data_IF_134338566662
#
_entry.id   IF_134338566662
#
_cell.length_a   1.000
_cell.length_b   1.000
_cell.length_c   1.000
_cell.angle_alpha   90.00
_cell.angle_beta   90.00
_cell.angle_gamma   90.00
#
_symmetry.space_group_name_H-M   'P 1'
#
loop_
_entity.id
_entity.type
_entity.pdbx_description
1 polymer ?
#
# COMPACT_ATOMS: atom_id res chain seq x y z
N UNK A 1 -47.71 -7.68 -4.55
CA UNK A 1 -48.05 -7.18 -3.21
C UNK A 1 -47.40 -8.29 -2.56
N UNK A 2 -46.95 -8.28 -1.21
CA UNK A 2 -46.31 -9.03 -0.77
C UNK A 2 -43.98 -8.78 -0.50
N UNK A 3 -43.63 -7.89 -0.79
CA UNK A 3 -42.19 -6.98 0.22
C UNK A 3 -42.50 -6.84 1.04
N UNK A 4 -43.86 -6.52 2.25
CA UNK A 4 -44.10 -5.59 3.62
C UNK A 4 -43.93 -6.49 4.69
N UNK A 5 -43.17 -7.33 4.92
CA UNK A 5 -43.22 -7.80 5.82
C UNK A 5 -41.88 -8.71 6.29
N UNK A 6 -41.43 -7.77 6.95
CA UNK A 6 -40.74 -8.61 7.80
C UNK A 6 -39.45 -7.55 8.40
N UNK A 7 -40.12 -6.64 9.03
CA UNK A 7 -39.40 -5.51 9.71
C UNK A 7 -40.31 -5.62 11.22
N UNK A 8 -40.02 -6.42 12.37
CA UNK A 8 -40.75 -6.23 13.51
C UNK A 8 -40.60 -7.73 14.37
N UNK A 9 -39.66 -8.26 14.78
CA UNK A 9 -39.14 -8.71 16.17
C UNK A 9 -37.77 -8.82 16.87
N UNK A 10 -37.39 -8.53 17.63
CA UNK A 10 -36.26 -9.30 18.75
C UNK A 10 -35.49 -7.84 18.67
N UNK A 11 -36.05 -6.42 19.48
CA UNK A 11 -35.25 -5.43 20.33
C UNK A 11 -34.97 -6.30 21.46
N UNK A 12 -34.34 -7.02 22.35
CA UNK A 12 -34.06 -6.82 23.81
C UNK A 12 -32.67 -7.87 24.06
N UNK A 13 -32.16 -7.03 24.82
CA UNK A 13 -31.08 -8.03 25.93
C UNK A 13 -29.49 -7.65 25.09
N UNK A 14 -29.33 -6.60 25.38
CA UNK A 14 -27.67 -6.07 25.63
C UNK A 14 -27.07 -5.83 26.95
N UNK A 15 -26.87 -6.41 28.00
CA UNK A 15 -26.39 -6.70 28.93
C UNK A 15 -25.27 -7.71 29.34
N UNK A 16 -23.78 -7.12 29.24
CA UNK A 16 -22.66 -7.89 30.27
C UNK A 16 -21.89 -8.56 29.03
N UNK A 17 -21.06 -7.31 28.55
CA UNK A 17 -19.66 -7.74 28.37
C UNK A 17 -18.98 -6.65 28.69
N UNK A 18 -18.15 -6.38 29.82
CA UNK A 18 -17.51 -5.50 30.32
C UNK A 18 -16.83 -6.40 30.68
N UNK A 19 -14.92 -5.98 30.28
CA UNK A 19 -14.22 -6.70 31.15
C UNK A 19 -13.18 -7.32 29.77
N UNK A 20 -12.47 -6.94 29.05
CA UNK A 20 -11.17 -7.68 28.46
C UNK A 20 -10.40 -6.54 27.43
N UNK A 21 -10.63 -5.28 28.18
CA UNK A 21 -9.87 -3.90 27.46
C UNK A 21 -7.98 -3.98 27.61
N UNK A 22 -7.84 -5.05 27.86
CA UNK A 22 -5.83 -5.03 27.99
C UNK A 22 -5.65 -6.22 27.96
N UNK A 23 -5.31 -6.76 26.19
CA UNK A 23 -4.36 -7.85 25.85
C UNK A 23 -3.92 -7.78 24.47
N UNK A 24 -4.62 -6.48 23.47
CA UNK A 24 -4.63 -6.51 22.57
C UNK A 24 -3.52 -5.87 21.44
N UNK A 25 -2.03 -5.43 21.92
CA UNK A 25 -0.84 -5.13 21.33
C UNK A 25 0.17 -6.14 21.61
N UNK A 26 0.73 -6.88 20.46
CA UNK A 26 1.55 -7.86 20.20
C UNK A 26 1.41 -9.27 19.94
N UNK A 27 0.45 -9.26 18.70
CA UNK A 27 0.46 -10.40 17.28
C UNK A 27 0.76 -9.90 15.91
N UNK A 28 1.47 -10.27 15.49
CA UNK A 28 2.25 -10.25 13.86
C UNK A 28 0.75 -10.10 13.34
N UNK A 29 0.94 -8.80 12.54
CA UNK A 29 -0.30 -8.73 11.20
C UNK A 29 -0.62 -9.91 10.37
N UNK A 30 0.97 -9.84 10.14
CA UNK A 30 1.13 -10.65 8.70
C UNK A 30 1.39 -11.77 9.09
N UNK A 31 0.53 -12.91 8.00
CA UNK A 31 0.09 -14.66 7.44
C UNK A 31 1.76 -14.66 7.31
N UNK A 32 2.13 -16.04 8.18
CA UNK A 32 3.43 -16.65 7.68
C UNK A 32 3.45 -16.93 6.09
N UNK A 33 4.05 -17.13 5.46
CA UNK A 33 4.79 -18.31 4.39
C UNK A 33 5.16 -19.06 4.67
N UNK A 34 4.98 -20.27 3.88
CA UNK A 34 5.71 -21.80 3.93
C UNK A 34 7.25 -21.41 3.69
N UNK A 35 7.87 -21.75 4.36
CA UNK A 35 9.93 -21.70 4.05
C UNK A 35 9.89 -22.80 3.05
N UNK A 36 11.05 -22.02 1.89
CA UNK A 36 11.33 -22.42 1.17
C UNK A 36 12.18 -24.14 1.33
N UNK A 37 11.40 -25.43 0.25
CA UNK A 37 12.45 -26.38 0.26
C UNK A 37 13.11 -26.07 -1.01
N UNK A 38 14.47 -26.01 -0.72
CA UNK A 38 15.72 -26.06 -1.27
C UNK A 38 15.86 -26.14 -3.05
N UNK A 39 17.26 -25.49 -2.94
CA UNK A 39 17.37 -25.39 -4.69
C UNK A 39 16.67 -24.15 -6.23
N UNK A 40 17.11 -23.17 -5.64
CA UNK A 40 17.32 -21.83 -7.34
C UNK A 40 18.38 -21.33 -6.45
N UNK A 41 19.28 -21.73 -7.00
CA UNK A 41 20.61 -20.18 -8.19
C UNK A 41 20.00 -20.23 -8.92
N UNK A 42 20.21 -19.29 -9.87
CA UNK A 42 19.87 -18.71 -10.77
C UNK A 42 18.32 -18.14 -11.33
N UNK A 43 18.29 -16.85 -11.37
CA UNK A 43 18.49 -15.72 -12.64
C UNK A 43 18.79 -14.52 -11.99
N UNK A 44 18.83 -13.51 -13.04
CA UNK A 44 19.89 -12.37 -12.73
C UNK A 44 21.01 -12.08 -12.51
N UNK A 45 22.18 -12.57 -13.32
CA UNK A 45 23.30 -12.17 -13.53
C UNK A 45 22.84 -11.01 -14.39
N UNK A 46 23.03 -9.42 -13.83
CA UNK A 46 23.55 -8.62 -14.62
C UNK A 46 24.49 -8.12 -14.09
N UNK A 47 25.81 -8.51 -14.40
CA UNK A 47 26.74 -7.59 -14.66
C UNK A 47 26.88 -6.68 -15.24
N UNK A 48 26.46 -5.09 -14.04
CA UNK A 48 26.59 -4.12 -14.32
C UNK A 48 27.33 -2.87 -12.81
N UNK A 49 28.76 -3.82 -13.07
CA UNK A 49 29.51 -2.20 -12.34
C UNK A 49 29.12 -0.79 -12.07
N UNK A 50 28.54 -1.29 -10.75
CA UNK A 50 29.59 -0.21 -9.33
C UNK A 50 30.47 -0.60 -8.82
N UNK A 51 31.66 -0.18 -9.67
CA UNK A 51 32.94 -0.74 -9.08
C UNK A 51 32.85 0.78 -8.19
N UNK A 52 32.59 0.58 -6.90
CA UNK A 52 33.06 1.38 -5.65
C UNK A 52 34.44 1.51 -5.91
N UNK A 53 35.18 2.07 -7.01
CA UNK A 53 36.56 2.79 -7.01
C UNK A 53 36.94 3.90 -5.81
N UNK A 54 37.05 3.18 -5.14
CA UNK A 54 37.83 3.61 -3.63
C UNK A 54 38.04 2.98 -2.75
N UNK A 55 38.42 2.24 -1.92
CA UNK A 55 38.65 1.52 -0.78
C UNK A 55 38.22 0.02 0.10
N UNK A 56 38.50 -0.77 -0.77
CA UNK A 56 38.49 -1.97 -0.01
C UNK A 56 39.07 -2.50 1.66
N UNK A 57 38.69 -2.15 2.72
CA UNK A 57 39.32 -2.48 3.77
C UNK A 57 39.19 -4.13 3.74
N UNK A 58 39.72 -4.85 3.89
CA UNK A 58 39.88 -6.41 4.13
C UNK A 58 39.87 -6.10 5.76
N UNK A 59 38.63 -6.52 6.64
CA UNK A 59 38.54 -7.09 7.94
C UNK A 59 39.64 -8.18 7.99
N UNK A 60 41.08 -8.00 8.73
CA UNK A 60 42.00 -8.84 9.14
C UNK A 60 42.59 -7.35 9.89
N UNK A 61 43.16 -7.62 11.31
CA UNK A 61 43.78 -7.17 12.47
C UNK A 61 43.19 -5.86 12.41
N UNK A 62 41.83 -5.42 13.26
CA UNK A 62 42.22 -4.83 14.22
C UNK A 62 42.64 -3.39 14.48
N UNK A 63 42.08 -2.26 12.92
CA UNK A 63 42.38 -1.19 12.85
C UNK A 63 41.95 -0.57 11.93
N UNK A 64 40.63 -0.01 11.87
CA UNK A 64 40.02 0.80 10.69
C UNK A 64 40.66 2.22 11.11
N UNK A 65 41.38 2.53 9.62
CA UNK A 65 41.63 4.03 9.29
C UNK A 65 40.93 4.66 8.56
N UNK A 66 39.86 5.41 9.18
CA UNK A 66 38.81 6.27 8.38
C UNK A 66 39.23 7.25 8.10
N UNK A 67 39.31 7.40 6.80
CA UNK A 67 39.87 8.58 6.12
C UNK A 67 38.88 9.40 6.12
N UNK A 68 39.02 10.84 6.68
CA UNK A 68 38.14 11.79 7.34
C UNK A 68 36.97 12.26 6.25
N UNK A 69 37.32 11.83 4.99
CA UNK A 69 35.89 12.53 3.86
C UNK A 69 35.52 10.63 3.80
N UNK A 70 35.62 9.85 3.79
CA UNK A 70 34.74 8.68 4.26
C UNK A 70 33.99 8.38 5.53
N UNK A 71 34.18 8.51 6.45
CA UNK A 71 33.82 8.73 7.72
C UNK A 71 32.72 10.64 7.67
N UNK A 72 33.10 11.13 6.55
CA UNK A 72 31.54 11.85 6.52
C UNK A 72 31.34 11.98 5.67
N UNK A 73 31.24 11.72 4.60
CA UNK A 73 30.47 11.37 3.57
C UNK A 73 29.68 10.02 3.85
N UNK A 74 30.10 9.31 4.50
CA UNK A 74 29.40 8.10 5.40
C UNK A 74 28.11 8.45 6.66
N UNK A 75 28.47 9.40 7.48
CA UNK A 75 28.31 10.05 8.30
C UNK A 75 27.34 11.20 7.24
N UNK A 76 27.12 11.66 6.45
CA UNK A 76 26.36 12.63 5.61
C UNK A 76 25.22 11.52 4.97
N UNK A 77 25.44 10.27 4.55
CA UNK A 77 24.49 9.38 4.01
C UNK A 77 24.00 9.07 5.22
N UNK A 78 24.50 8.88 6.39
CA UNK A 78 23.38 8.10 7.32
C UNK A 78 22.72 9.00 8.10
N UNK A 79 23.47 10.21 8.14
CA UNK A 79 22.59 11.58 8.71
C UNK A 79 21.01 11.70 8.41
N UNK A 80 20.92 11.00 7.33
CA UNK A 80 19.03 11.26 6.87
C UNK A 80 18.42 10.08 6.89
N UNK A 81 19.13 8.86 7.10
CA UNK A 81 18.36 7.38 7.37
C UNK A 81 18.05 7.55 8.81
N UNK A 82 16.30 7.32 8.90
CA UNK A 82 15.18 7.12 10.24
C UNK A 82 14.92 5.94 9.95
N UNK A 83 14.86 5.69 11.55
CA UNK A 83 13.85 4.80 11.83
C UNK A 83 12.42 4.98 11.90
N UNK A 84 11.41 4.92 11.24
CA UNK A 84 9.92 5.28 11.20
C UNK A 84 9.27 4.52 11.23
N UNK A 85 7.91 3.90 11.97
CA UNK A 85 7.36 3.39 11.89
C UNK A 85 5.97 3.48 10.52
N UNK A 86 5.88 2.50 10.10
CA UNK A 86 4.94 2.14 8.54
C UNK A 86 3.50 2.36 9.57
N UNK A 87 2.62 3.51 8.98
CA UNK A 87 1.37 3.98 9.14
C UNK A 87 0.47 2.37 9.08
N UNK A 88 -0.68 2.19 9.86
CA UNK A 88 -1.25 1.41 10.05
C UNK A 88 -0.63 0.12 10.42
N UNK A 89 0.51 -0.17 10.45
CA UNK A 89 1.03 -1.89 10.96
C UNK A 89 2.26 -1.61 12.04
N UNK A 90 2.69 -0.26 12.07
CA UNK A 90 3.31 0.06 12.90
C UNK A 90 4.57 -0.78 12.80
N UNK A 91 4.74 -1.25 11.71
CA UNK A 91 6.29 -2.07 11.60
C UNK A 91 7.59 -0.87 11.44
N UNK A 92 8.37 -1.56 12.22
CA UNK A 92 10.25 -0.30 11.92
C UNK A 92 10.12 -0.70 10.37
N UNK A 93 10.68 0.53 9.87
CA UNK A 93 11.56 0.34 8.31
C UNK A 93 12.93 1.36 8.83
N UNK A 94 13.89 1.30 7.75
CA UNK A 94 14.42 2.00 7.67
C UNK A 94 14.51 3.07 6.32
N UNK A 95 14.51 4.22 6.72
CA UNK A 95 13.81 5.12 5.55
C UNK A 95 15.05 6.32 5.12
N UNK A 96 14.70 6.01 3.51
CA UNK A 96 15.91 6.42 2.74
C UNK A 96 15.60 8.58 2.96
N UNK A 97 16.63 9.18 2.65
CA UNK A 97 16.59 10.70 2.81
C UNK A 97 15.72 11.31 2.01
N UNK A 98 14.98 12.47 1.51
CA UNK A 98 13.79 12.62 1.08
C UNK A 98 14.29 12.86 -0.44
N UNK A 99 15.67 13.39 -0.44
CA UNK A 99 16.43 13.68 -1.92
C UNK A 99 16.28 12.68 -2.79
N UNK A 100 16.96 11.62 -1.72
CA UNK A 100 17.01 10.25 -2.90
C UNK A 100 16.21 8.97 -3.25
N UNK A 101 15.09 9.46 -2.39
CA UNK A 101 13.79 8.97 -2.90
C UNK A 101 13.15 9.75 -3.92
N UNK A 102 13.47 10.90 -3.99
CA UNK A 102 12.65 11.68 -5.04
C UNK A 102 13.49 10.94 -6.10
N UNK A 103 14.82 11.58 -6.04
CA UNK A 103 15.41 11.13 -7.86
C UNK A 103 15.03 9.83 -7.95
N UNK A 104 15.13 8.69 -7.07
CA UNK A 104 14.38 7.58 -7.39
C UNK A 104 13.22 7.75 -8.31
N UNK A 105 12.24 8.28 -7.41
CA UNK A 105 10.78 8.16 -8.15
C UNK A 105 10.87 8.96 -9.24
N UNK A 106 11.67 9.96 -9.78
CA UNK A 106 11.83 10.85 -10.95
C UNK A 106 12.32 9.88 -12.17
N UNK A 107 13.70 9.38 -11.97
CA UNK A 107 13.85 8.54 -12.39
C UNK A 107 13.21 7.14 -12.95
N UNK A 108 12.41 6.89 -11.88
CA UNK A 108 11.54 5.67 -12.39
C UNK A 108 10.18 6.27 -13.12
N UNK A 109 9.97 7.53 -13.28
CA UNK A 109 8.46 7.85 -13.76
C UNK A 109 8.75 8.23 -14.85
N UNK A 110 10.43 8.89 -15.27
CA UNK A 110 11.08 8.71 -16.55
C UNK A 110 11.44 7.37 -17.44
N UNK A 111 11.01 6.32 -16.87
CA UNK A 111 11.56 4.97 -17.53
C UNK A 111 10.30 4.73 -17.95
N UNK A 112 9.20 4.85 -16.90
CA UNK A 112 7.61 4.63 -17.28
C UNK A 112 7.22 5.25 -18.58
N UNK A 113 7.46 6.77 -18.83
CA UNK A 113 7.14 7.65 -19.50
C UNK A 113 7.65 7.39 -20.75
N UNK A 114 9.02 6.68 -20.72
CA UNK A 114 8.96 6.21 -21.69
C UNK A 114 8.89 4.77 -22.36
N UNK A 115 8.56 3.66 -21.37
CA UNK A 115 8.06 2.54 -21.84
C UNK A 115 6.72 2.72 -22.20
N UNK A 116 5.65 3.75 -21.87
CA UNK A 116 4.49 4.06 -22.07
C UNK A 116 4.06 5.15 -23.11
N UNK A 117 5.24 5.86 -23.69
CA UNK A 117 5.42 6.82 -24.82
C UNK A 117 3.97 6.48 -25.60
N UNK A 118 3.55 7.20 -25.77
CA UNK A 118 2.21 7.60 -27.12
C UNK A 118 1.15 6.82 -26.38
N UNK A 119 0.87 5.76 -25.13
CA UNK A 119 0.04 5.14 -24.86
C UNK A 119 -0.90 5.69 -23.21
N UNK A 120 -0.26 6.88 -23.15
CA UNK A 120 -0.77 7.52 -22.12
C UNK A 120 -1.77 8.15 -22.44
N UNK A 121 -3.46 8.47 -21.84
CA UNK A 121 -4.35 8.62 -22.28
C UNK A 121 -4.40 10.19 -21.42
N UNK A 122 -4.99 11.27 -22.32
CA UNK A 122 -5.23 12.52 -21.76
C UNK A 122 -6.04 12.53 -20.47
N UNK A 123 -4.97 13.96 -19.81
CA UNK A 123 -6.21 13.79 -18.55
C UNK A 123 -7.86 14.43 -18.79
N UNK A 124 -8.38 14.39 -19.56
CA UNK A 124 -9.51 14.84 -20.01
C UNK A 124 -10.54 13.61 -20.15
N UNK A 125 -9.52 12.07 -20.74
CA UNK A 125 -10.16 11.16 -21.24
C UNK A 125 -11.03 10.90 -19.78
N UNK A 126 -12.34 9.86 -20.04
CA UNK A 126 -13.24 9.50 -19.32
C UNK A 126 -12.69 8.29 -17.98
N UNK A 127 -11.50 7.55 -18.88
CA UNK A 127 -11.07 6.48 -17.99
C UNK A 127 -10.21 7.38 -16.64
N UNK A 128 -9.20 8.44 -17.06
CA UNK A 128 -8.55 9.14 -16.87
C UNK A 128 -8.94 9.95 -15.64
N UNK A 129 -10.33 10.27 -16.01
CA UNK A 129 -10.69 11.14 -14.92
C UNK A 129 -11.83 10.26 -13.74
N UNK A 130 -12.11 9.15 -13.93
CA UNK A 130 -12.55 7.96 -13.12
C UNK A 130 -11.15 8.14 -12.07
N UNK A 131 -10.37 7.63 -12.96
CA UNK A 131 -8.91 6.74 -11.64
C UNK A 131 -9.16 8.07 -11.05
N UNK A 132 -8.58 9.08 -11.37
CA UNK A 132 -8.36 10.31 -10.72
C UNK A 132 -8.99 10.52 -10.02
N UNK A 133 -10.21 10.81 -9.72
CA UNK A 133 -11.39 10.74 -8.84
C UNK A 133 -10.85 9.98 -8.29
N UNK A 134 -11.09 8.73 -8.06
CA UNK A 134 -10.75 7.49 -6.97
C UNK A 134 -9.75 7.64 -5.93
N UNK A 135 -8.54 8.05 -7.03
CA UNK A 135 -7.15 8.32 -6.32
C UNK A 135 -7.13 9.60 -5.32
N UNK A 136 -8.05 9.97 -5.91
CA UNK A 136 -8.07 11.72 -4.66
C UNK A 136 -8.77 11.52 -3.83
N UNK A 137 -9.83 10.51 -3.69
CA UNK A 137 -10.73 10.23 -2.17
C UNK A 137 -9.88 8.85 -1.57
N UNK A 138 -9.04 8.32 -2.14
CA UNK A 138 -8.10 7.06 -1.69
C UNK A 138 -6.75 8.35 -0.66
N UNK A 139 -6.57 9.19 -1.22
CA UNK A 139 -5.35 10.12 -0.88
C UNK A 139 -6.14 11.30 0.61
N UNK A 140 -7.56 11.92 0.06
CA UNK A 140 -7.65 12.48 1.36
C UNK A 140 -8.09 11.70 2.36
N UNK A 141 -8.84 10.27 1.97
CA UNK A 141 -8.48 9.32 3.25
C UNK A 141 -7.22 8.81 3.86
N UNK A 142 -6.07 9.37 3.47
CA UNK A 142 -4.79 8.71 4.00
C UNK A 142 -4.81 10.22 4.38
N UNK A 143 -4.78 10.98 4.44
CA UNK A 143 -4.55 12.43 4.88
C UNK A 143 -5.19 12.64 6.44
N UNK A 144 -6.67 11.78 6.40
CA UNK A 144 -7.32 11.57 7.66
C UNK A 144 -7.04 11.09 8.31
N UNK A 145 -6.82 9.39 8.02
CA UNK A 145 -6.01 9.27 9.18
C UNK A 145 -4.81 8.98 9.39
N UNK A 146 -3.78 10.11 8.68
CA UNK A 146 -2.38 9.97 8.91
C UNK A 146 -2.56 11.18 10.36
N UNK A 147 -3.44 12.58 10.34
CA UNK A 147 -4.01 13.52 10.71
C UNK A 147 -4.45 13.25 12.22
N UNK A 148 -5.34 12.16 12.54
CA UNK A 148 -6.19 11.57 13.53
C UNK A 148 -4.84 10.68 14.40
N UNK A 149 -3.76 10.04 13.81
CA UNK A 149 -2.88 9.06 14.95
C UNK A 149 -1.50 9.95 15.43
N UNK A 150 -1.84 10.50 16.77
CA UNK A 150 -1.12 11.02 17.28
C UNK A 150 0.58 10.21 17.59
N UNK A 151 0.55 9.11 17.72
CA UNK A 151 1.56 8.34 17.33
C UNK A 151 2.56 7.92 16.21
N UNK A 152 2.08 8.74 15.52
CA UNK A 152 2.72 8.88 13.93
C UNK A 152 3.87 9.38 14.60
N UNK A 153 4.94 9.52 14.89
CA UNK A 153 6.32 10.55 14.86
C UNK A 153 7.02 10.39 13.09
N UNK A 154 5.33 10.54 12.32
CA UNK A 154 5.65 10.39 11.24
C UNK A 154 4.74 11.63 10.41
N UNK A 155 3.61 11.85 11.04
CA UNK A 155 2.27 12.27 10.36
C UNK A 155 2.50 13.79 9.46
N UNK A 156 3.93 14.29 10.34
CA UNK A 156 3.49 15.91 9.64
C UNK A 156 4.61 15.42 7.59
N UNK A 157 5.53 15.21 7.71
CA UNK A 157 6.65 15.66 6.77
C UNK A 157 6.75 14.29 6.16
N UNK A 158 6.00 13.07 6.14
CA UNK A 158 6.63 11.63 5.52
C UNK A 158 6.44 11.81 3.67
N UNK A 159 4.90 11.92 3.41
CA UNK A 159 4.37 12.29 2.11
C UNK A 159 4.69 13.22 1.84
N UNK A 160 5.71 14.49 2.36
CA UNK A 160 5.76 16.11 1.74
C UNK A 160 6.20 15.63 0.67
N UNK A 161 5.84 16.82 -0.38
CA UNK A 161 6.38 16.52 -1.85
C UNK A 161 6.32 14.95 -2.77
N UNK A 162 5.15 14.03 -2.38
CA UNK A 162 4.89 12.80 -2.95
C UNK A 162 3.71 13.60 -4.21
N UNK A 163 4.01 13.00 -5.68
CA UNK A 163 3.25 14.02 -6.64
C UNK A 163 2.26 12.52 -6.50
N UNK A 164 0.93 12.70 -5.73
CA UNK A 164 0.25 11.46 -5.56
C UNK A 164 -0.51 11.61 -7.53
N UNK A 165 -0.30 10.84 -8.11
CA UNK A 165 -0.94 11.37 -9.51
C UNK A 165 -1.03 9.59 -10.08
N UNK A 166 -1.90 9.60 -11.04
CA UNK A 166 -2.22 8.22 -11.78
C UNK A 166 -2.50 8.67 -12.81
N UNK A 167 -1.94 8.00 -13.66
CA UNK A 167 -1.72 7.63 -15.60
C UNK A 167 -2.27 6.35 -16.09
N UNK A 168 -3.38 6.57 -16.53
CA UNK A 168 -4.18 6.06 -17.04
C UNK A 168 -3.34 5.41 -18.70
N UNK A 169 -2.87 4.19 -18.97
CA UNK A 169 -2.52 3.64 -20.36
C UNK A 169 -3.94 2.47 -20.95
N UNK A 170 -3.46 2.90 -22.09
CA UNK A 170 -4.36 2.55 -22.97
C UNK A 170 -3.91 0.97 -23.65
N UNK A 171 -4.11 0.17 -22.81
CA UNK A 171 -4.02 -1.64 -22.90
C UNK A 171 -5.38 -1.89 -22.30
N UNK A 172 -5.67 -3.34 -22.78
CA UNK A 172 -6.85 -3.89 -22.29
C UNK A 172 -6.58 -4.89 -21.04
N UNK A 173 -5.62 -5.17 -21.01
CA UNK A 173 -5.08 -5.98 -20.06
C UNK A 173 -5.45 -5.03 -18.56
N UNK A 174 -5.76 -5.81 -17.27
CA UNK A 174 -6.03 -5.70 -16.27
C UNK A 174 -4.38 -5.79 -15.88
N UNK A 175 -4.40 -4.54 -15.38
CA UNK A 175 -3.28 -4.20 -14.45
C UNK A 175 -3.36 -2.90 -13.56
N UNK A 176 -2.57 -3.09 -12.62
CA UNK A 176 -1.74 -1.55 -11.76
C UNK A 176 -0.68 -1.90 -11.40
N UNK A 177 0.23 -0.67 -10.67
CA UNK A 177 1.41 -1.12 -10.43
C UNK A 177 1.79 0.70 -9.99
N UNK A 178 2.56 0.63 -9.12
CA UNK A 178 2.74 1.93 -8.12
C UNK A 178 4.80 2.21 -8.69
N UNK A 179 5.38 3.67 -8.69
CA UNK A 179 6.43 4.06 -8.68
C UNK A 179 6.83 4.90 -7.16
N UNK A 180 7.81 4.58 -6.59
CA UNK A 180 8.49 5.78 -6.06
C UNK A 180 8.01 6.91 -6.52
N UNK A 181 7.74 7.55 -5.07
CA UNK A 181 7.28 9.41 -5.50
C UNK A 181 5.57 9.61 -5.28
N UNK A 182 4.73 8.02 -5.40
CA UNK A 182 3.27 8.79 -5.54
C UNK A 182 2.85 8.41 -6.82
N UNK A 183 3.42 8.35 -8.13
CA UNK A 183 2.85 8.18 -9.41
C UNK A 183 2.48 6.61 -9.15
N UNK A 184 0.69 6.32 -9.95
CA UNK A 184 0.56 5.11 -10.08
C UNK A 184 0.45 5.19 -11.43
N UNK A 185 0.29 3.98 -12.43
CA UNK A 185 0.10 3.55 -13.61
C UNK A 185 -1.23 2.54 -13.61
N UNK A 186 -2.49 2.57 -14.29
CA UNK A 186 -3.56 2.44 -13.85
C UNK A 186 -3.69 1.60 -15.53
N UNK A 187 -3.99 0.33 -16.56
CA UNK A 187 -4.67 -0.01 -17.36
C UNK A 187 -6.01 0.40 -17.77
N UNK A 188 -6.61 0.38 -18.61
CA UNK A 188 -7.83 0.67 -19.29
C UNK A 188 -8.42 -0.49 -19.25
N UNK A 189 -8.28 -1.76 -19.50
CA UNK A 189 -8.84 -2.69 -19.30
C UNK A 189 -9.26 -3.26 -17.65
N UNK A 190 -8.42 -2.58 -16.66
CA UNK A 190 -8.43 -2.50 -15.63
C UNK A 190 -9.83 -1.64 -15.10
N UNK A 191 -9.85 -0.66 -15.52
CA UNK A 191 -11.10 0.43 -15.59
C UNK A 191 -12.66 -0.45 -15.87
N UNK A 192 -12.12 -0.61 -17.32
CA UNK A 192 -13.37 -1.66 -18.02
C UNK A 192 -14.01 -2.22 -17.52
N UNK A 193 -13.22 -3.38 -16.96
CA UNK A 193 -13.80 -4.16 -16.02
C UNK A 193 -14.06 -4.31 -14.70
N UNK A 194 -13.85 -3.47 -14.08
CA UNK A 194 -13.85 -3.37 -12.28
C UNK A 194 -14.94 -2.26 -12.18
N UNK A 195 -15.57 -2.49 -10.83
CA UNK A 195 -16.91 -1.61 -10.65
C UNK A 195 -15.81 -0.32 -9.87
N UNK A 196 -16.64 0.84 -9.59
CA UNK A 196 -15.60 1.81 -8.63
C UNK A 196 -15.00 1.38 -7.25
N UNK A 197 -16.08 0.50 -6.81
CA UNK A 197 -15.27 -0.17 -5.35
C UNK A 197 -14.11 -1.10 -5.56
N UNK A 198 -13.97 -2.27 -6.74
CA UNK A 198 -12.62 -2.65 -7.43
C UNK A 198 -11.91 -1.96 -7.76
N UNK A 199 -11.81 -0.84 -8.42
CA UNK A 199 -11.41 -0.17 -8.41
C UNK A 199 -10.44 0.52 -7.37
N UNK A 200 -11.29 1.14 -6.56
CA UNK A 200 -10.34 2.12 -5.17
C UNK A 200 -9.81 0.91 -4.53
N UNK A 201 -9.91 -1.07 -4.87
CA UNK A 201 -9.40 -1.67 -3.83
C UNK A 201 -7.91 -1.90 -4.65
N UNK A 202 -8.13 -2.14 -5.92
CA UNK A 202 -6.86 -1.79 -6.80
C UNK A 202 -5.84 -0.32 -6.28
N UNK A 203 -6.38 0.31 -6.78
CA UNK A 203 -5.85 1.75 -6.20
C UNK A 203 -5.26 1.65 -4.75
N UNK A 204 -6.10 1.58 -3.88
CA UNK A 204 -5.65 1.29 -2.52
C UNK A 204 -4.74 0.84 -2.13
N UNK A 205 -4.80 -0.71 -2.92
CA UNK A 205 -3.05 -1.00 -2.61
C UNK A 205 -2.17 -0.86 -3.13
N UNK A 206 -1.80 -0.26 -4.45
CA UNK A 206 -1.04 0.59 -4.86
C UNK A 206 -0.01 1.69 -3.90
N UNK A 207 -1.44 2.48 -3.29
CA UNK A 207 -0.62 3.26 -2.15
C UNK A 207 -0.74 2.73 -1.06
N UNK A 208 -0.95 1.49 -0.63
CA UNK A 208 -0.37 0.79 0.71
C UNK A 208 0.76 0.77 0.55
N UNK A 209 1.45 -0.11 -0.87
CA UNK A 209 2.70 0.05 -1.28
C UNK A 209 3.52 1.16 -1.11
N UNK A 210 3.14 2.67 -1.39
CA UNK A 210 3.81 3.87 -1.55
C UNK A 210 3.88 3.94 0.27
N UNK A 211 2.74 4.05 1.09
CA UNK A 211 3.07 4.27 2.80
C UNK A 211 4.07 3.48 2.98
N UNK A 212 3.91 1.71 2.58
CA UNK A 212 4.58 1.27 3.57
C UNK A 212 6.22 1.05 2.34
N UNK A 213 6.30 2.06 1.81
CA UNK A 213 7.59 2.11 0.68
C UNK A 213 7.88 0.96 -0.27
N UNK A 214 7.19 0.31 0.23
CA UNK A 214 7.85 -1.19 -0.50
C UNK A 214 8.78 -1.37 -1.69
N UNK A 215 8.47 0.02 -2.65
CA UNK A 215 9.13 0.06 -3.75
C UNK A 215 10.79 0.55 -3.93
N UNK A 216 11.29 1.33 -2.40
CA UNK A 216 12.54 1.71 -2.45
C UNK A 216 12.81 1.25 -0.70
N UNK A 217 12.01 0.39 -0.15
CA UNK A 217 12.81 -0.02 1.06
C UNK A 217 13.71 -1.63 0.15
N UNK A 218 14.81 -1.28 0.76
CA UNK A 218 15.96 -2.47 1.33
C UNK A 218 15.65 -3.52 1.13
N UNK A 219 16.16 -4.45 0.82
CA UNK A 219 15.66 -5.98 0.69
C UNK A 219 15.87 -6.05 2.59
N UNK A 220 14.75 -5.98 3.35
CA UNK A 220 15.02 -6.62 4.82
C UNK A 220 14.79 -7.80 4.64
N UNK A 221 15.76 -8.80 5.44
CA UNK A 221 15.78 -9.99 5.31
C UNK A 221 14.42 -10.81 5.60
N UNK A 222 13.55 -10.11 6.91
CA UNK A 222 12.75 -10.78 7.19
C UNK A 222 11.00 -10.33 6.37
N UNK A 223 11.23 -9.32 5.41
CA UNK A 223 10.50 -8.99 4.52
C UNK A 223 10.53 -9.27 2.95
N UNK A 224 10.01 -10.46 2.71
CA UNK A 224 10.03 -11.06 1.48
C UNK A 224 9.01 -10.12 0.49
N UNK A 225 8.56 -10.67 -0.54
CA UNK A 225 7.98 -10.00 -1.62
C UNK A 225 6.22 -10.19 -1.06
N UNK A 226 5.58 -11.40 -0.90
CA UNK A 226 4.40 -11.73 -0.13
C UNK A 226 4.23 -11.48 1.11
N UNK A 227 5.02 -10.96 1.71
CA UNK A 227 5.07 -10.10 3.12
C UNK A 227 4.53 -8.57 2.78
N UNK A 228 5.00 -8.00 1.75
CA UNK A 228 4.53 -6.94 1.17
C UNK A 228 3.28 -6.72 0.89
N UNK A 229 2.76 -7.50 0.07
CA UNK A 229 1.78 -7.60 -0.61
C UNK A 229 0.36 -7.91 0.62
N UNK A 230 0.55 -8.90 1.25
CA UNK A 230 0.03 -8.95 2.52
C UNK A 230 -0.57 -7.51 3.53
N UNK A 231 0.44 -6.83 3.48
CA UNK A 231 0.78 -5.37 4.36
C UNK A 231 0.33 -4.32 3.20
N UNK A 232 0.64 -4.41 2.10
CA UNK A 232 -0.50 -3.46 0.94
C UNK A 232 -1.58 -3.54 0.54
N UNK A 233 -2.07 -4.70 1.31
CA UNK A 233 -3.24 -5.48 1.02
C UNK A 233 -4.46 -5.08 2.55
N UNK A 234 -3.56 -5.10 3.84
CA UNK A 234 -3.84 -4.28 4.51
C UNK A 234 -4.44 -2.92 5.10
N UNK A 235 -3.13 -2.24 4.58
CA UNK A 235 -3.38 -1.00 4.15
C UNK A 235 -4.41 -0.36 3.10
N UNK A 236 -4.21 -1.02 2.41
CA UNK A 236 -5.53 -0.63 1.11
C UNK A 236 -6.59 -0.84 1.11
N UNK A 237 -6.88 -1.49 2.51
CA UNK A 237 -8.32 -2.05 3.01
C UNK A 237 -9.16 -1.24 3.78
N UNK A 238 -7.98 -0.52 4.59
CA UNK A 238 -8.32 0.53 5.76
C UNK A 238 -8.19 1.72 4.90
N UNK A 239 -7.63 2.29 3.55
CA UNK A 239 -7.51 3.27 3.12
C UNK A 239 -9.11 3.45 1.84
N UNK A 240 -9.47 2.01 1.71
CA UNK A 240 -10.29 2.23 0.99
C UNK A 240 -11.54 2.56 1.75
N UNK A 241 -11.85 1.90 2.89
CA UNK A 241 -12.57 2.48 3.85
C UNK A 241 -12.95 3.97 4.19
N UNK A 242 -11.58 4.02 4.69
CA UNK A 242 -11.57 5.71 5.09
C UNK A 242 -12.04 6.32 4.04
N UNK A 243 -11.93 6.33 2.80
CA UNK A 243 -12.51 6.91 1.89
C UNK A 243 -13.93 6.70 0.81
N UNK A 244 -14.18 5.46 1.97
CA UNK A 244 -16.07 5.97 2.07
C UNK A 244 -16.52 4.36 1.06
N UNK A 245 -15.61 3.63 0.73
CA UNK A 245 -15.69 2.27 -0.06
C UNK A 245 -15.81 1.67 1.15
N UNK A 246 -16.87 0.06 -0.01
CA UNK A 246 -17.41 -0.82 1.06
C UNK A 246 -16.25 -1.51 1.62
N UNK A 247 -15.79 -1.83 2.53
CA UNK A 247 -14.11 -2.67 2.50
C UNK A 247 -14.87 -4.26 2.27
N UNK A 248 -15.96 -4.95 2.60
CA UNK A 248 -16.63 -6.04 1.91
C UNK A 248 -16.46 -6.77 0.84
N UNK A 249 -16.26 -5.59 -0.22
CA UNK A 249 -16.14 -6.23 -1.70
C UNK A 249 -14.68 -6.77 -1.75
N UNK A 250 -13.64 -6.28 -1.15
CA UNK A 250 -12.43 -6.38 -1.34
C UNK A 250 -12.27 -8.62 -1.21
N UNK A 251 -12.83 -8.83 -0.65
CA UNK A 251 -12.81 -10.47 -0.16
C UNK A 251 -13.53 -11.53 -1.21
N UNK A 252 -14.20 -10.59 -1.84
CA UNK A 252 -15.31 -11.07 -3.59
C UNK A 252 -14.14 -10.87 -4.28
N UNK A 253 -14.20 -9.68 -4.33
CA UNK A 253 -12.93 -9.32 -5.78
C UNK A 253 -11.56 -10.02 -5.67
N UNK A 254 -10.89 -10.61 -4.88
CA UNK A 254 -9.73 -11.13 -4.97
C UNK A 254 -10.20 -12.84 -5.55
N UNK A 255 -11.13 -13.14 -4.29
CA UNK A 255 -11.83 -14.48 -5.09
C UNK A 255 -12.07 -14.51 -6.80
N UNK A 256 -12.63 -13.41 -7.28
CA UNK A 256 -12.73 -13.28 -7.96
C UNK A 256 -11.56 -13.32 -9.32
N UNK A 257 -10.67 -12.66 -8.88
CA UNK A 257 -9.40 -12.10 -9.98
C UNK A 257 -8.62 -13.93 -10.25
N UNK A 258 -9.42 -14.89 -9.18
CA UNK A 258 -8.66 -16.23 -9.75
C UNK A 258 -9.03 -16.44 -10.65
N UNK A 259 -10.25 -16.24 -11.44
CA UNK A 259 -10.98 -16.58 -12.54
C UNK A 259 -10.50 -15.79 -13.43
N UNK A 260 -10.12 -14.76 -13.38
CA UNK A 260 -9.16 -13.86 -14.60
C UNK A 260 -8.20 -14.31 -14.89
N UNK A 261 -7.01 -14.78 -14.04
CA UNK A 261 -6.01 -15.17 -13.70
C UNK A 261 -5.53 -16.30 -13.40
N UNK A 262 -5.77 -17.44 -13.93
CA UNK A 262 -5.65 -18.91 -13.04
C UNK A 262 -4.56 -19.01 -12.72
N UNK A 263 -3.41 -18.56 -13.18
CA UNK A 263 -1.81 -18.67 -13.46
C UNK A 263 -1.54 -18.13 -11.88
N UNK A 264 -1.99 -16.92 -11.01
CA UNK A 264 -2.10 -16.40 -9.49
C UNK A 264 -2.44 -17.59 -8.88
N UNK A 265 -3.33 -18.34 -9.29
CA UNK A 265 -4.45 -18.84 -8.22
C UNK A 265 -3.98 -20.17 -7.17
N UNK A 266 -2.24 -19.74 -7.64
CA UNK A 266 -1.26 -20.75 -6.60
C UNK A 266 -0.69 -20.72 -6.10
N UNK A 267 -0.18 -19.08 -5.95
CA UNK A 267 0.47 -18.40 -5.26
C UNK A 267 1.91 -19.19 -5.37
N UNK A 268 2.62 -17.68 -5.31
CA UNK A 268 4.44 -18.64 -5.25
C UNK A 268 5.09 -17.60 -4.27
N UNK A 269 6.67 -17.76 -3.95
CA UNK A 269 6.86 -17.42 -2.77
C UNK A 269 7.78 -16.01 -3.06
N UNK A 270 6.83 -15.28 -4.35
CA UNK A 270 6.95 -13.79 -4.83
C UNK A 270 5.31 -13.59 -4.55
N UNK A 271 4.43 -14.01 -4.82
CA UNK A 271 3.23 -13.20 -4.57
C UNK A 271 2.39 -14.12 -4.08
N UNK A 272 1.24 -13.79 -3.14
CA UNK A 272 0.49 -14.81 -2.30
C UNK A 272 -0.50 -15.22 -3.07
N UNK A 273 -1.33 -16.23 -2.81
CA UNK A 273 -2.33 -16.50 -4.04
C UNK A 273 -3.61 -15.72 -3.72
N UNK A 274 -4.54 -15.24 -4.55
CA UNK A 274 -5.43 -14.76 -4.85
C UNK A 274 -6.56 -15.17 -3.59
N UNK A 275 -6.22 -16.16 -3.07
CA UNK A 275 -7.37 -16.62 -1.99
C UNK A 275 -6.71 -16.22 -0.75
N UNK A 276 -5.24 -16.38 -0.62
CA UNK A 276 -4.48 -16.48 0.68
C UNK A 276 -4.48 -14.94 0.72
N UNK A 277 -5.31 -13.80 -0.02
CA UNK A 277 -4.97 -12.30 -0.10
C UNK A 277 -6.66 -12.05 0.57
N UNK A 278 -7.54 -12.90 -0.13
CA UNK A 278 -8.94 -12.29 0.38
C UNK A 278 -9.25 -13.41 1.56
N UNK A 279 -8.19 -14.47 2.17
CA UNK A 279 -8.70 -14.98 3.29
C UNK A 279 -7.65 -13.93 4.85
N UNK A 280 -6.98 -13.39 4.54
CA UNK A 280 -5.54 -12.24 5.54
C UNK A 280 -6.91 -11.21 5.42
N UNK A 281 -7.39 -10.29 4.88
CA UNK A 281 -8.81 -9.63 4.86
C UNK A 281 -9.99 -9.76 5.68
N UNK A 282 -10.23 -11.08 4.78
CA UNK A 282 -11.90 -11.38 5.65
C UNK A 282 -11.90 -11.81 7.11
N UNK A 283 -10.33 -12.17 8.12
CA UNK A 283 -10.14 -11.73 9.62
C UNK A 283 -10.73 -10.69 10.02
N UNK A 284 -11.88 -11.60 11.13
CA UNK A 284 -12.86 -10.63 11.74
C UNK A 284 -12.11 -9.31 12.44
N UNK A 285 -11.64 -9.39 13.02
CA UNK A 285 -10.84 -7.95 13.42
C UNK A 285 -10.20 -7.27 12.42
N UNK A 286 -9.73 -7.66 11.39
CA UNK A 286 -9.25 -6.34 10.16
C UNK A 286 -10.46 -6.12 9.69
N UNK A 287 -11.23 -7.15 9.54
CA UNK A 287 -12.69 -6.77 8.75
C UNK A 287 -13.43 -5.35 9.69
N UNK A 288 -13.53 -6.09 11.05
CA UNK A 288 -14.20 -4.63 11.92
C UNK A 288 -13.62 -3.78 11.94
N UNK A 289 -12.15 -3.94 12.04
CA UNK A 289 -11.58 -2.16 11.82
C UNK A 289 -11.92 -1.77 10.92
N UNK A 290 -11.80 -1.93 9.55
CA UNK A 290 -11.74 -1.63 8.08
C UNK A 290 -13.80 -1.02 8.30
N UNK A 291 -14.83 -1.94 8.49
CA UNK A 291 -15.58 -1.71 8.74
C UNK A 291 -16.17 -0.30 9.89
N UNK A 292 -15.38 -0.09 11.15
CA UNK A 292 -15.35 1.07 11.73
C UNK A 292 -14.51 2.19 11.35
N UNK A 293 -13.82 2.18 10.59
CA UNK A 293 -13.29 3.19 9.89
C UNK A 293 -14.08 4.09 8.87
N UNK A 294 -14.64 2.83 7.69
CA UNK A 294 -15.54 3.01 6.73
C UNK A 294 -17.09 3.62 7.25
N UNK A 295 -17.82 3.04 8.31
CA UNK A 295 -19.01 3.93 8.81
C UNK A 295 -18.54 5.42 9.68
N UNK A 296 -17.34 5.57 10.10
CA UNK A 296 -17.02 6.87 10.82
C UNK A 296 -16.50 8.31 9.70
N UNK A 297 -16.22 7.65 8.37
CA UNK A 297 -16.00 8.31 7.13
C UNK A 297 -17.40 8.61 6.69
N UNK A 298 -18.18 8.09 6.01
CA UNK A 298 -20.01 8.01 6.42
C UNK A 298 -20.64 9.03 7.01
N UNK A 299 -20.38 9.45 8.71
CA UNK A 299 -20.54 10.05 9.38
C UNK A 299 -20.48 11.37 9.26
N UNK A 300 -19.46 11.30 8.81
CA UNK A 300 -18.39 12.79 7.99
C UNK A 300 -18.82 13.64 7.22
N UNK A 301 -18.81 12.57 6.11
CA UNK A 301 -19.92 12.98 4.87
C UNK A 301 -21.37 13.36 5.08
N UNK A 302 -21.88 13.12 5.69
CA UNK A 302 -22.90 13.15 6.37
C UNK A 302 -23.49 14.59 7.07
N UNK A 303 -22.36 14.65 7.90
CA UNK A 303 -22.22 15.67 8.80
C UNK A 303 -21.80 16.76 7.62
N UNK A 304 -20.79 16.94 7.25
CA UNK A 304 -20.12 17.82 5.69
C UNK A 304 -21.67 18.49 4.64
N UNK A 305 -22.52 17.41 4.52
CA UNK A 305 -23.25 17.32 3.50
C UNK A 305 -24.41 18.32 3.97
N UNK A 306 -25.05 17.57 5.16
CA UNK A 306 -26.15 18.50 6.07
C UNK A 306 -25.84 19.54 6.27
N UNK A 307 -24.58 20.14 7.12
CA UNK A 307 -24.37 21.41 7.59
C UNK A 307 -23.74 22.51 7.05
N UNK A 308 -22.70 22.18 6.10
CA UNK A 308 -21.88 22.74 4.93
C UNK A 308 -22.81 23.39 3.96
N UNK A 309 -23.97 22.74 3.64
CA UNK A 309 -25.01 23.63 2.47
C UNK A 309 -25.66 24.54 3.47
N UNK A 310 -25.25 25.19 4.45
CA UNK A 310 -26.40 26.34 5.16
C UNK A 310 -25.02 27.67 5.32
N UNK A 311 -24.05 27.88 5.00
CA UNK A 311 -22.80 28.51 4.96
C UNK A 311 -22.73 29.13 3.35
#
# INVERSE_FOLDING_TARGET
MSWYRRAKLGITSFHNLTNSTAQLYGKTIIPTCKPPTTNFQRYYNVDSAIAVASGIVVVASGIVVASGIGTLYAMFCYRGLRIVNVPFTNRKRLVMPTMMHKRIGDDALEGCMIKYKGKILDEKDPHSVRAKLILKYIIQGLERQVKCNPNSNASGYYYDGFNWNILVVDNFIMHAHCIPGGTIFICVGTLQALTDGEVAACIAHEVGHIVAQHTVEFQHPNLNRCKREFEADYIGLLLMASAGYNPRIVVEFWKNMILSYPDFSKGDHEHPSYEERANSLAQAHVMEQALTIYKESWSEYFVNLVFKRKA
#
